data_IF_797601187425
#
_entry.id   IF_797601187425
#
_cell.length_a   1.000
_cell.length_b   1.000
_cell.length_c   1.000
_cell.angle_alpha   90.00
_cell.angle_beta   90.00
_cell.angle_gamma   90.00
#
_symmetry.space_group_name_H-M   'P 1'
#
loop_
_entity.id
_entity.type
_entity.pdbx_description
1 polymer ?
#
# COMPACT_ATOMS: atom_id res chain seq x y z
N UNK A 1 10.52 -35.91 -44.12
CA UNK A 1 9.58 -36.24 -44.83
C UNK A 1 9.14 -37.39 -45.08
N UNK A 2 9.72 -38.10 -45.88
CA UNK A 2 9.20 -39.72 -46.53
C UNK A 2 9.09 -40.85 -44.96
N UNK A 3 9.58 -40.47 -43.90
CA UNK A 3 10.01 -41.35 -43.22
C UNK A 3 9.05 -40.70 -42.14
N UNK A 4 8.50 -39.77 -41.88
CA UNK A 4 7.00 -39.22 -41.00
C UNK A 4 6.17 -39.68 -41.80
N UNK A 5 6.11 -39.89 -42.97
CA UNK A 5 4.65 -40.11 -43.72
C UNK A 5 4.60 -41.65 -43.21
N UNK A 6 5.21 -42.17 -43.43
CA UNK A 6 5.38 -43.61 -43.31
C UNK A 6 4.78 -44.21 -41.89
N UNK A 7 5.50 -43.73 -40.88
CA UNK A 7 5.94 -43.74 -39.64
C UNK A 7 3.58 -43.31 -39.44
N UNK A 8 3.47 -42.26 -39.29
CA UNK A 8 1.99 -41.82 -39.09
C UNK A 8 1.14 -42.82 -40.30
N UNK A 9 1.14 -43.46 -41.48
CA UNK A 9 0.10 -44.19 -41.93
C UNK A 9 0.31 -45.65 -41.32
N UNK A 10 1.60 -46.31 -41.11
CA UNK A 10 1.59 -47.79 -40.05
C UNK A 10 1.33 -47.65 -39.06
N UNK A 11 1.38 -46.53 -38.60
CA UNK A 11 0.77 -46.60 -36.41
C UNK A 11 -1.00 -46.18 -37.07
N UNK A 12 -1.19 -45.85 -38.00
CA UNK A 12 -3.09 -45.15 -38.46
C UNK A 12 -3.37 -46.73 -39.00
N UNK A 13 -2.62 -47.33 -39.34
CA UNK A 13 -2.76 -48.67 -40.24
C UNK A 13 -3.04 -50.19 -39.64
N UNK A 14 -2.11 -49.60 -38.54
CA UNK A 14 -1.80 -50.99 -37.21
C UNK A 14 -2.97 -50.77 -35.90
N UNK A 15 -3.62 -49.91 -36.34
CA UNK A 15 -5.16 -50.10 -35.20
C UNK A 15 -6.17 -50.09 -35.79
N UNK A 16 -7.64 -50.24 -34.61
CA UNK A 16 -8.96 -50.27 -35.05
C UNK A 16 -9.20 -48.91 -35.59
N UNK A 17 -10.00 -48.29 -35.90
CA UNK A 17 -11.07 -47.16 -36.44
C UNK A 17 -10.97 -46.96 -35.26
N UNK A 18 -11.48 -46.80 -34.13
CA UNK A 18 -11.79 -46.03 -33.15
C UNK A 18 -10.76 -45.24 -32.52
N UNK A 19 -9.59 -46.55 -32.13
CA UNK A 19 -8.12 -46.37 -31.10
C UNK A 19 -7.30 -45.56 -32.50
N UNK A 20 -7.47 -45.60 -33.94
CA UNK A 20 -6.88 -44.81 -34.92
C UNK A 20 -7.20 -43.27 -34.69
N UNK A 21 -8.57 -43.08 -34.41
CA UNK A 21 -8.98 -41.86 -34.11
C UNK A 21 -8.84 -41.21 -32.73
N UNK A 22 -8.34 -41.98 -31.91
CA UNK A 22 -7.95 -41.13 -30.62
C UNK A 22 -6.82 -40.83 -30.73
N UNK A 23 -5.83 -41.45 -31.26
CA UNK A 23 -4.10 -41.68 -31.49
C UNK A 23 -4.08 -40.30 -32.65
N UNK A 24 -5.00 -39.78 -33.29
CA UNK A 24 -4.82 -38.76 -34.39
C UNK A 24 -4.26 -37.63 -33.89
N UNK A 25 -4.50 -36.59 -33.15
CA UNK A 25 -4.18 -35.68 -32.57
C UNK A 25 -2.71 -35.25 -31.95
N UNK A 26 -2.53 -36.78 -31.02
CA UNK A 26 -1.20 -36.58 -30.74
C UNK A 26 -0.35 -37.05 -31.36
N UNK A 27 -0.78 -38.10 -32.55
CA UNK A 27 0.47 -39.03 -33.40
C UNK A 27 0.55 -37.43 -34.53
N UNK A 28 -0.04 -36.89 -34.62
CA UNK A 28 -0.06 -35.37 -35.70
C UNK A 28 1.10 -34.47 -34.97
N UNK A 29 0.61 -34.48 -33.68
CA UNK A 29 1.62 -33.04 -33.21
C UNK A 29 3.05 -33.96 -33.25
N UNK A 30 3.01 -35.25 -32.40
CA UNK A 30 4.27 -35.24 -31.91
C UNK A 30 5.40 -35.78 -33.25
N UNK A 31 4.76 -35.74 -34.49
CA UNK A 31 5.38 -36.11 -35.85
C UNK A 31 5.59 -34.48 -36.30
N UNK A 32 4.76 -33.45 -36.29
CA UNK A 32 4.87 -32.34 -36.69
C UNK A 32 6.05 -31.71 -35.37
N UNK A 33 6.39 -31.73 -34.67
CA UNK A 33 7.22 -31.03 -33.94
C UNK A 33 8.61 -31.42 -33.87
N UNK A 34 8.84 -33.21 -34.27
CA UNK A 34 10.21 -34.13 -34.30
C UNK A 34 10.01 -32.96 -35.79
N UNK A 35 9.77 -33.16 -37.23
CA UNK A 35 9.85 -32.83 -38.13
C UNK A 35 10.46 -31.08 -37.83
N UNK A 36 9.64 -30.03 -37.46
CA UNK A 36 9.98 -28.97 -36.95
C UNK A 36 11.40 -28.78 -36.38
N UNK A 37 11.58 -29.46 -35.21
CA UNK A 37 12.96 -29.46 -34.97
C UNK A 37 14.41 -29.93 -35.61
N UNK A 38 14.06 -30.49 -36.72
CA UNK A 38 14.97 -31.43 -37.93
C UNK A 38 15.43 -30.21 -38.50
N UNK A 39 14.31 -29.03 -39.10
CA UNK A 39 14.60 -27.71 -39.52
C UNK A 39 13.33 -26.24 -39.23
N UNK A 40 14.34 -26.20 -38.30
CA UNK A 40 13.76 -25.01 -37.66
C UNK A 40 13.41 -23.79 -38.96
N UNK A 41 14.08 -23.24 -39.59
CA UNK A 41 13.78 -22.36 -40.66
C UNK A 41 12.98 -22.25 -41.56
N UNK A 42 11.76 -23.15 -41.74
CA UNK A 42 10.71 -23.13 -42.72
C UNK A 42 9.82 -23.95 -41.99
N UNK A 43 9.32 -23.54 -40.57
CA UNK A 43 8.30 -24.41 -40.17
C UNK A 43 6.80 -24.11 -40.77
N UNK A 44 6.23 -23.03 -41.35
CA UNK A 44 5.39 -22.70 -42.11
C UNK A 44 5.24 -23.55 -43.54
N UNK A 45 6.53 -23.86 -43.71
CA UNK A 45 6.84 -25.48 -45.65
C UNK A 45 6.28 -26.45 -45.11
N UNK A 46 7.06 -26.67 -43.89
CA UNK A 46 6.80 -28.06 -43.06
C UNK A 46 5.45 -28.35 -42.57
N UNK A 47 4.64 -27.52 -42.24
CA UNK A 47 3.02 -27.78 -41.54
C UNK A 47 2.47 -27.67 -43.02
N UNK A 48 2.50 -26.51 -43.75
CA UNK A 48 1.21 -26.94 -44.91
C UNK A 48 1.62 -28.20 -45.67
N UNK A 49 3.01 -29.08 -45.93
CA UNK A 49 3.59 -30.07 -46.35
C UNK A 49 2.74 -30.77 -45.63
N UNK A 50 3.09 -30.99 -44.24
CA UNK A 50 2.67 -32.18 -43.68
C UNK A 50 1.24 -32.22 -43.46
N UNK A 51 0.33 -31.32 -43.89
CA UNK A 51 -1.51 -30.74 -43.56
C UNK A 51 -1.91 -31.86 -44.77
N UNK A 52 -1.00 -31.57 -45.70
CA UNK A 52 -1.28 -32.44 -47.32
C UNK A 52 -1.06 -33.29 -47.25
N UNK A 53 -0.30 -34.02 -46.96
CA UNK A 53 0.16 -35.72 -46.34
C UNK A 53 -0.36 -36.35 -45.44
N UNK A 54 -0.86 -35.86 -44.47
CA UNK A 54 -1.59 -36.48 -43.43
C UNK A 54 -3.24 -36.51 -43.57
N UNK A 55 -3.67 -35.58 -44.49
CA UNK A 55 -4.97 -35.62 -45.10
C UNK A 55 -4.87 -36.49 -45.99
N UNK A 56 -4.10 -37.11 -47.33
CA UNK A 56 -4.35 -37.97 -47.97
C UNK A 56 -3.80 -38.96 -47.34
N UNK A 57 -3.14 -39.65 -46.06
CA UNK A 57 -3.03 -40.47 -45.63
C UNK A 57 -4.56 -41.18 -45.13
N UNK A 58 -5.32 -39.92 -44.48
CA UNK A 58 -6.26 -40.13 -43.65
C UNK A 58 -7.84 -40.75 -44.55
N UNK A 59 -7.69 -39.91 -46.23
CA UNK A 59 -8.55 -40.22 -47.46
C UNK A 59 -7.92 -41.83 -47.73
N UNK A 60 -6.61 -42.48 -47.57
CA UNK A 60 -6.35 -43.60 -48.23
C UNK A 60 -6.82 -44.78 -47.06
N UNK A 61 -6.94 -44.25 -45.46
CA UNK A 61 -7.28 -45.18 -44.63
C UNK A 61 -8.81 -45.18 -44.62
N UNK A 62 -9.49 -44.52 -44.99
CA UNK A 62 -11.38 -44.28 -44.81
C UNK A 62 -11.45 -43.86 -43.25
N UNK A 63 -10.10 -42.57 -43.02
CA UNK A 63 -9.94 -42.00 -42.08
C UNK A 63 -10.52 -40.79 -42.20
N UNK A 64 -11.23 -40.05 -43.00
CA UNK A 64 -11.19 -38.88 -43.66
C UNK A 64 -12.94 -38.38 -42.94
N UNK A 65 -12.81 -37.18 -42.40
CA UNK A 65 -14.30 -36.93 -41.77
C UNK A 65 -13.76 -35.44 -41.00
N UNK A 66 -14.72 -34.89 -41.22
CA UNK A 66 -14.69 -33.46 -40.39
C UNK A 66 -13.59 -33.45 -38.89
N UNK A 67 -13.93 -34.17 -38.31
CA UNK A 67 -13.41 -34.01 -36.97
C UNK A 67 -12.26 -34.77 -36.56
N UNK A 68 -11.93 -36.09 -37.60
CA UNK A 68 -10.51 -36.28 -37.83
C UNK A 68 -9.70 -35.09 -38.39
N UNK A 69 -9.95 -34.36 -39.23
CA UNK A 69 -9.66 -32.89 -40.25
C UNK A 69 -9.10 -32.17 -39.19
N UNK A 70 -9.76 -31.69 -38.53
CA UNK A 70 -9.98 -30.57 -37.31
C UNK A 70 -9.29 -31.16 -36.11
N UNK A 71 -8.54 -32.73 -35.98
CA UNK A 71 -8.17 -33.16 -34.84
C UNK A 71 -6.23 -32.91 -35.34
N UNK A 72 -6.19 -33.04 -36.92
CA UNK A 72 -4.87 -32.75 -37.77
C UNK A 72 -4.43 -31.24 -37.20
N UNK A 73 -5.47 -30.48 -38.16
CA UNK A 73 -5.32 -28.86 -37.98
C UNK A 73 -5.36 -28.25 -36.75
N UNK A 74 -5.65 -28.78 -35.49
CA UNK A 74 -5.57 -28.38 -33.88
C UNK A 74 -4.35 -29.01 -33.45
N UNK A 75 -3.90 -30.06 -33.81
CA UNK A 75 -2.61 -30.49 -33.60
C UNK A 75 -1.49 -30.11 -34.17
N UNK A 76 -0.95 -29.55 -35.97
CA UNK A 76 -0.26 -28.95 -36.31
C UNK A 76 0.18 -27.18 -36.15
N UNK A 77 -1.60 -26.77 -35.36
CA UNK A 77 -1.26 -25.40 -35.19
C UNK A 77 -0.66 -25.15 -33.60
N UNK A 78 -0.60 -26.27 -32.48
CA UNK A 78 -0.50 -26.78 -31.24
C UNK A 78 1.52 -26.77 -31.31
N UNK A 79 1.65 -27.81 -32.55
CA UNK A 79 3.01 -27.67 -33.06
C UNK A 79 3.72 -26.71 -33.45
N UNK A 80 3.34 -25.28 -33.95
CA UNK A 80 3.69 -24.44 -34.21
C UNK A 80 4.33 -23.49 -33.56
N UNK A 81 3.72 -23.41 -32.52
CA UNK A 81 3.61 -22.59 -31.23
C UNK A 81 4.55 -22.76 -29.45
N UNK A 82 4.56 -24.43 -29.92
CA UNK A 82 5.07 -25.26 -28.88
C UNK A 82 6.47 -24.79 -28.22
N UNK A 83 7.16 -24.19 -28.99
CA UNK A 83 8.82 -23.83 -29.40
C UNK A 83 8.17 -22.16 -28.22
N UNK A 84 7.78 -21.40 -28.64
CA UNK A 84 7.69 -20.38 -28.54
C UNK A 84 6.81 -20.44 -26.45
N UNK A 85 5.88 -21.51 -26.70
CA UNK A 85 5.16 -21.53 -25.52
C UNK A 85 6.40 -22.47 -24.31
N UNK A 86 7.12 -22.71 -25.20
CA UNK A 86 8.18 -23.48 -23.95
C UNK A 86 9.57 -22.51 -23.72
N UNK A 87 9.42 -21.52 -24.83
CA UNK A 87 10.25 -20.18 -24.51
C UNK A 87 9.48 -18.84 -23.06
N UNK A 88 8.60 -19.15 -23.53
CA UNK A 88 7.52 -18.36 -22.33
C UNK A 88 7.82 -18.72 -21.27
N UNK A 89 7.82 -20.34 -21.21
CA UNK A 89 7.73 -20.82 -19.63
C UNK A 89 9.21 -20.55 -18.92
N UNK A 90 10.27 -20.68 -19.77
CA UNK A 90 11.81 -20.39 -19.67
C UNK A 90 11.85 -19.25 -19.15
N UNK A 91 11.23 -18.02 -19.58
CA UNK A 91 11.21 -16.88 -19.35
C UNK A 91 10.42 -16.30 -17.56
N UNK A 92 9.54 -17.23 -17.54
CA UNK A 92 8.46 -16.91 -16.29
C UNK A 92 9.63 -17.53 -15.13
N UNK A 93 9.99 -18.94 -14.96
CA UNK A 93 11.06 -19.09 -14.44
C UNK A 93 11.95 -18.56 -14.08
N UNK A 94 12.66 -17.98 -15.05
CA UNK A 94 13.74 -16.82 -14.82
C UNK A 94 13.28 -15.50 -13.72
N UNK A 95 12.38 -15.17 -14.03
CA UNK A 95 11.68 -14.25 -13.15
C UNK A 95 11.12 -14.78 -11.84
N UNK A 96 11.14 -15.97 -12.02
CA UNK A 96 10.83 -16.49 -10.37
C UNK A 96 12.13 -16.54 -9.78
N UNK A 97 13.01 -17.31 -10.39
CA UNK A 97 14.24 -16.98 -9.92
C UNK A 97 14.94 -15.74 -9.12
N UNK A 98 14.59 -14.99 -10.48
CA UNK A 98 14.83 -13.57 -9.89
C UNK A 98 14.68 -13.01 -8.89
N UNK A 99 13.05 -12.98 -8.88
CA UNK A 99 12.60 -12.39 -7.80
C UNK A 99 12.70 -13.01 -6.50
N UNK A 100 13.16 -14.42 -6.22
CA UNK A 100 13.68 -14.90 -4.93
C UNK A 100 15.08 -14.03 -4.51
N UNK A 101 15.97 -14.12 -5.47
CA UNK A 101 17.45 -13.45 -5.41
C UNK A 101 17.33 -12.04 -5.14
N UNK A 102 16.01 -11.46 -5.57
CA UNK A 102 15.96 -10.15 -5.25
C UNK A 102 15.50 -9.96 -3.27
N UNK A 103 14.77 -11.03 -3.20
CA UNK A 103 14.12 -10.59 -2.40
C UNK A 103 14.81 -11.49 -0.85
N UNK A 104 15.88 -12.57 -1.36
CA UNK A 104 16.95 -12.80 -0.49
C UNK A 104 18.19 -11.11 -0.48
N UNK A 105 18.44 -10.55 -1.38
CA UNK A 105 18.91 -9.97 -1.27
C UNK A 105 18.32 -8.68 -0.28
N UNK A 106 17.13 -8.19 -0.48
CA UNK A 106 16.49 -7.32 0.59
C UNK A 106 16.79 -7.81 1.96
N UNK A 107 16.64 -8.83 2.25
CA UNK A 107 16.72 -9.41 3.52
C UNK A 107 17.90 -9.57 4.33
N UNK A 108 19.08 -9.91 3.39
CA UNK A 108 20.71 -9.85 3.44
C UNK A 108 21.14 -8.43 3.95
N UNK A 109 20.35 -7.20 3.00
CA UNK A 109 20.36 -5.06 3.83
C UNK A 109 20.39 -5.43 4.46
N UNK A 110 19.12 -5.46 4.79
CA UNK A 110 17.97 -5.49 6.09
C UNK A 110 18.72 -6.17 7.55
N UNK A 111 19.06 -7.63 7.12
CA UNK A 111 19.78 -8.33 8.56
C UNK A 111 21.21 -7.25 8.83
N UNK A 112 22.23 -6.93 7.65
CA UNK A 112 23.25 -6.09 7.70
C UNK A 112 23.29 -4.98 8.18
N UNK A 113 22.02 -3.97 8.17
CA UNK A 113 21.84 -2.71 8.71
C UNK A 113 21.47 -3.13 10.60
N UNK A 114 20.19 -3.93 10.55
CA UNK A 114 20.04 -4.04 11.89
C UNK A 114 20.94 -4.62 12.80
N UNK A 115 21.77 -5.19 12.38
CA UNK A 115 23.09 -5.60 13.14
C UNK A 115 24.29 -4.43 13.30
N UNK A 116 24.57 -3.75 12.37
CA UNK A 116 25.32 -2.47 13.07
C UNK A 116 24.67 -1.65 13.87
N UNK A 117 23.28 -1.54 13.36
CA UNK A 117 22.65 -0.51 14.62
C UNK A 117 22.68 -1.38 15.91
N UNK A 118 22.79 -2.60 15.94
CA UNK A 118 22.78 -3.12 17.47
C UNK A 118 24.29 -3.13 17.82
N UNK A 119 25.31 -3.11 17.18
CA UNK A 119 26.72 -3.49 17.30
C UNK A 119 27.39 -1.75 17.81
N UNK A 120 26.51 -0.83 17.27
CA UNK A 120 26.71 0.65 17.44
C UNK A 120 25.97 0.74 18.91
N UNK A 121 25.14 0.23 18.56
CA UNK A 121 23.86 0.45 20.09
C UNK A 121 24.89 0.31 21.34
N UNK A 122 25.26 -1.03 21.33
CA UNK A 122 26.17 -1.98 22.48
C UNK A 122 27.11 -0.63 22.68
N UNK A 123 28.30 -0.64 21.87
CA UNK A 123 28.99 0.28 21.75
C UNK A 123 28.52 1.79 22.32
N UNK A 124 27.93 1.79 22.75
CA UNK A 124 27.25 3.05 22.95
C UNK A 124 26.95 3.31 23.99
N UNK A 125 26.39 2.66 24.73
CA UNK A 125 25.85 1.74 26.00
C UNK A 125 27.28 1.58 26.86
N UNK A 126 28.21 1.33 26.55
CA UNK A 126 29.78 1.01 27.35
C UNK A 126 30.19 2.17 27.12
N UNK A 127 29.92 3.48 26.68
CA UNK A 127 30.66 4.78 26.32
C UNK A 127 30.26 5.82 27.46
N UNK A 128 31.27 6.33 27.77
CA UNK A 128 30.88 7.76 28.63
C UNK A 128 30.16 8.80 28.53
N UNK A 129 29.33 8.61 27.29
CA UNK A 129 28.41 9.52 26.73
C UNK A 129 27.07 9.02 26.86
N UNK A 130 26.51 8.05 27.33
CA UNK A 130 25.18 7.31 26.87
C UNK A 130 24.03 7.99 27.47
N UNK A 131 24.28 9.62 28.01
CA UNK A 131 23.05 10.42 28.28
C UNK A 131 22.95 11.45 26.99
N UNK A 132 23.90 11.44 26.09
CA UNK A 132 23.67 12.61 25.37
C UNK A 132 23.42 12.13 23.54
N UNK A 133 23.97 10.75 23.26
CA UNK A 133 23.61 10.22 22.49
C UNK A 133 22.36 9.11 22.00
N UNK A 134 21.31 9.16 23.36
CA UNK A 134 20.65 8.16 23.40
C UNK A 134 19.47 8.56 22.01
N UNK A 135 19.34 9.87 21.95
CA UNK A 135 18.49 10.24 20.96
C UNK A 135 18.93 10.19 19.68
N UNK A 136 19.89 10.32 19.04
CA UNK A 136 20.52 10.60 17.89
C UNK A 136 20.85 9.06 17.35
N UNK A 137 21.03 7.86 18.29
CA UNK A 137 21.04 7.11 17.73
C UNK A 137 19.80 6.42 16.91
N UNK A 138 18.46 6.35 18.60
CA UNK A 138 17.60 6.20 17.65
C UNK A 138 16.84 6.88 16.30
N UNK A 139 17.02 7.93 16.54
CA UNK A 139 17.23 8.95 15.26
C UNK A 139 17.47 8.03 13.96
N UNK A 140 19.14 7.92 14.08
CA UNK A 140 19.44 6.87 12.96
C UNK A 140 19.06 5.72 13.16
N UNK A 141 18.67 5.25 13.52
CA UNK A 141 17.80 3.71 13.49
C UNK A 141 16.41 4.11 12.77
N UNK A 142 16.04 5.06 13.07
CA UNK A 142 14.48 5.32 12.46
C UNK A 142 15.04 5.77 10.82
N UNK A 143 15.83 6.45 10.88
CA UNK A 143 16.45 6.87 9.45
C UNK A 143 16.09 5.86 8.06
N UNK A 144 16.52 4.88 8.62
CA UNK A 144 16.77 3.56 7.96
C UNK A 144 15.08 2.64 8.06
N UNK A 145 14.16 2.90 8.93
CA UNK A 145 13.21 1.88 9.42
C UNK A 145 12.38 1.69 7.59
N UNK A 146 11.87 2.93 6.85
CA UNK A 146 11.31 2.83 5.63
C UNK A 146 12.09 2.58 4.60
N UNK A 147 13.20 3.10 4.59
CA UNK A 147 14.80 2.49 4.08
C UNK A 147 15.22 1.17 3.76
N UNK A 148 14.76 0.17 4.38
CA UNK A 148 15.15 -0.94 5.19
C UNK A 148 13.63 -1.92 5.28
N UNK A 149 12.91 -1.49 4.89
CA UNK A 149 11.41 -2.12 4.45
C UNK A 149 11.36 -3.02 6.09
N UNK A 150 11.70 -2.50 7.26
CA UNK A 150 11.02 -3.04 8.52
C UNK A 150 10.82 -1.96 9.23
N UNK A 151 9.58 -1.33 8.50
CA UNK A 151 8.81 -0.12 9.31
C UNK A 151 7.97 -0.94 9.49
N UNK A 152 7.17 -2.27 8.89
CA UNK A 152 6.15 -3.19 9.33
C UNK A 152 7.08 -4.12 11.19
N UNK A 153 8.03 -4.54 11.10
CA UNK A 153 8.40 -5.50 11.97
C UNK A 153 8.31 -4.19 13.11
N UNK A 154 9.16 -3.63 12.88
CA UNK A 154 9.93 -2.22 14.36
C UNK A 154 8.44 -1.97 14.70
N UNK A 155 7.25 -1.51 13.86
CA UNK A 155 6.31 -1.37 14.93
C UNK A 155 5.51 -2.21 15.28
N UNK A 156 5.68 -3.61 15.08
CA UNK A 156 4.82 -4.71 15.40
C UNK A 156 5.69 -5.26 16.82
N UNK A 157 7.20 -5.26 16.84
CA UNK A 157 7.86 -5.51 17.91
C UNK A 157 7.82 -4.39 18.98
N UNK A 158 7.58 -2.82 18.69
CA UNK A 158 7.26 -1.93 19.90
C UNK A 158 5.71 -2.06 20.30
N UNK A 159 4.85 -2.29 19.90
CA UNK A 159 3.50 -2.47 19.88
C UNK A 159 3.23 -3.88 21.08
N UNK A 160 4.18 -4.82 20.44
CA UNK A 160 3.90 -6.08 20.96
C UNK A 160 4.87 -5.88 22.61
N UNK A 161 5.41 -5.40 22.42
CA UNK A 161 6.29 -5.10 24.09
C UNK A 161 5.30 -4.11 24.96
N UNK A 162 4.47 -3.11 24.03
CA UNK A 162 3.38 -1.91 24.64
C UNK A 162 2.37 -2.87 25.34
N UNK A 163 1.88 -4.82 24.66
CA UNK A 163 0.71 -5.32 25.16
C UNK A 163 1.86 -6.31 26.41
N UNK A 164 3.02 -6.31 26.28
CA UNK A 164 3.64 -7.22 27.18
C UNK A 164 3.91 -6.35 28.66
N UNK A 165 4.11 -4.81 28.54
CA UNK A 165 4.06 -4.16 29.59
C UNK A 165 2.83 -3.94 30.07
N UNK A 166 2.08 -4.08 29.58
CA UNK A 166 0.65 -3.63 29.92
C UNK A 166 0.22 -2.32 30.86
N UNK A 167 0.90 -1.21 30.69
CA UNK A 167 0.99 -0.21 31.07
C UNK A 167 0.68 0.78 30.13
N UNK A 168 -0.84 1.63 30.10
CA UNK A 168 -1.22 2.99 29.77
C UNK A 168 -1.15 2.56 27.76
N UNK A 169 -2.07 1.57 27.54
CA UNK A 169 -1.86 1.20 26.35
C UNK A 169 -2.44 1.61 25.01
N UNK A 170 -3.26 2.79 25.64
CA UNK A 170 -3.80 3.85 24.80
C UNK A 170 -2.76 5.21 24.63
N UNK A 171 -2.25 5.18 25.35
CA UNK A 171 -1.02 6.96 25.43
C UNK A 171 0.29 6.20 25.02
N UNK A 172 0.66 4.97 25.47
CA UNK A 172 1.69 4.54 24.82
C UNK A 172 1.70 4.21 23.46
N UNK A 173 0.97 3.51 22.80
CA UNK A 173 0.67 3.25 21.77
C UNK A 173 0.36 4.33 20.48
N UNK A 174 -0.09 5.79 21.21
CA UNK A 174 -0.12 6.49 20.40
C UNK A 174 1.11 7.25 20.32
N UNK A 175 1.92 7.71 21.52
CA UNK A 175 3.59 7.74 21.47
C UNK A 175 4.43 7.08 20.67
N UNK A 176 4.04 5.51 20.73
CA UNK A 176 4.86 5.15 19.64
C UNK A 176 4.45 5.23 17.92
N UNK A 177 2.93 5.26 17.69
CA UNK A 177 2.85 5.62 15.83
C UNK A 177 3.03 7.02 16.14
N UNK A 178 2.45 8.12 16.62
CA UNK A 178 3.31 9.63 16.80
C UNK A 178 4.64 9.46 15.73
N UNK A 179 5.73 8.98 16.95
CA UNK A 179 6.80 8.82 16.52
C UNK A 179 7.60 8.25 15.54
N UNK A 180 7.03 6.96 15.20
CA UNK A 180 6.98 6.60 14.01
C UNK A 180 6.92 6.90 12.93
N UNK A 181 5.39 7.82 13.13
CA UNK A 181 4.95 8.64 11.99
C UNK A 181 6.15 9.78 11.58
N UNK A 182 6.24 10.55 12.34
CA UNK A 182 6.85 11.45 12.41
C UNK A 182 8.36 11.42 11.88
N UNK A 183 8.84 11.10 12.31
CA UNK A 183 10.24 10.28 12.10
C UNK A 183 10.44 9.65 10.22
N UNK A 184 9.63 8.57 10.06
CA UNK A 184 9.22 7.71 8.76
C UNK A 184 9.39 9.21 7.58
N UNK A 185 8.33 10.35 7.95
CA UNK A 185 8.23 11.36 7.08
C UNK A 185 9.20 12.14 6.98
N UNK A 186 9.48 12.91 8.25
CA UNK A 186 10.29 13.65 8.20
C UNK A 186 11.68 13.19 7.30
N UNK A 187 11.91 11.73 7.90
CA UNK A 187 13.66 11.88 6.93
C UNK A 187 13.64 11.08 5.74
N UNK A 188 12.74 11.92 4.72
CA UNK A 188 13.37 11.45 2.90
C UNK A 188 11.80 12.07 2.43
N UNK A 189 11.70 12.23 1.32
CA UNK A 189 11.20 13.27 0.49
C UNK A 189 9.79 13.13 0.75
N UNK A 190 9.44 14.25 1.23
CA UNK A 190 7.98 14.69 1.41
C UNK A 190 6.48 14.63 0.58
N UNK A 191 6.00 13.59 0.30
CA UNK A 191 4.78 13.07 -0.87
C UNK A 191 3.68 12.44 0.20
N UNK A 192 2.65 13.30 -0.56
CA UNK A 192 1.36 12.66 0.07
C UNK A 192 0.96 11.14 -0.05
N UNK A 193 1.06 10.60 -1.08
CA UNK A 193 1.16 8.85 -1.41
C UNK A 193 1.76 8.55 -0.62
N UNK A 194 3.11 8.76 -0.18
CA UNK A 194 4.15 8.15 0.72
C UNK A 194 3.64 8.74 2.40
N UNK A 195 3.22 9.37 2.93
CA UNK A 195 2.72 9.78 3.95
C UNK A 195 1.65 9.00 4.02
N UNK A 196 0.63 8.81 3.51
CA UNK A 196 -0.50 7.59 3.16
C UNK A 196 0.14 5.89 3.55
N UNK A 197 1.22 5.94 2.56
CA UNK A 197 1.68 4.39 2.84
C UNK A 197 2.25 3.76 3.98
N UNK A 198 3.09 4.89 4.47
CA UNK A 198 3.49 4.82 5.85
C UNK A 198 2.65 4.47 7.02
N UNK A 199 1.70 5.19 6.61
CA UNK A 199 0.56 5.11 7.94
C UNK A 199 -0.47 4.24 7.64
N UNK A 200 -0.46 3.76 6.63
CA UNK A 200 -1.04 1.92 6.21
C UNK A 200 -0.20 1.15 6.86
N UNK A 201 1.28 0.69 6.74
CA UNK A 201 2.19 -0.03 6.89
C UNK A 201 1.41 0.17 8.84
N UNK A 202 1.64 1.26 9.23
CA UNK A 202 2.04 1.26 10.86
C UNK A 202 0.38 0.62 11.31
N UNK A 203 -0.75 1.27 10.80
CA UNK A 203 -2.23 0.82 11.35
C UNK A 203 -2.96 -0.73 10.83
N UNK A 204 -2.06 -1.13 9.99
CA UNK A 204 -2.37 -2.68 9.63
C UNK A 204 -1.91 -3.66 10.69
N UNK A 205 -0.35 -3.05 10.86
CA UNK A 205 0.27 -3.94 11.85
C UNK A 205 -0.25 -3.48 12.79
N UNK A 206 -0.89 -2.63 13.35
CA UNK A 206 -1.33 -2.74 15.10
C UNK A 206 -3.24 -3.29 14.74
N UNK A 207 -3.85 -3.16 13.49
CA UNK A 207 -4.78 -3.97 13.93
C UNK A 207 -4.66 -5.42 13.40
N UNK A 208 -3.86 -6.13 13.02
CA UNK A 208 -3.19 -7.66 12.63
C UNK A 208 -3.15 -7.97 14.24
N UNK A 209 -2.52 -6.78 15.23
CA UNK A 209 -2.34 -7.07 16.63
C UNK A 209 -3.33 -7.21 17.32
N UNK A 210 -4.26 -6.32 17.23
CA UNK A 210 -5.38 -5.91 17.90
C UNK A 210 -7.00 -6.88 17.55
N UNK A 211 -6.90 -7.15 16.33
CA UNK A 211 -7.90 -8.62 15.87
C UNK A 211 -7.11 -9.58 16.69
N UNK A 212 -6.06 -9.80 17.05
CA UNK A 212 -5.63 -11.03 18.05
C UNK A 212 -5.97 -10.65 19.36
N UNK A 213 -5.77 -9.75 19.85
CA UNK A 213 -5.93 -9.61 21.18
C UNK A 213 -6.37 -8.31 21.68
N UNK A 214 -7.82 -9.69 21.39
CA UNK A 214 -9.44 -8.93 22.17
C UNK A 214 -9.44 -7.64 23.19
N UNK A 215 -8.58 -8.32 23.72
CA UNK A 215 -9.02 -7.54 25.61
C UNK A 215 -8.28 -5.97 24.96
N UNK A 216 -7.39 -5.79 24.26
CA UNK A 216 -6.98 -4.51 24.19
C UNK A 216 -7.34 -3.89 23.34
N UNK A 217 -7.64 -4.55 22.19
CA UNK A 217 -8.26 -4.02 20.66
C UNK A 217 -8.76 -2.67 20.91
N UNK A 218 -9.44 -2.14 21.45
CA UNK A 218 -10.22 -0.48 21.67
C UNK A 218 -8.72 0.60 21.77
N UNK A 219 -8.58 0.24 23.07
CA UNK A 219 -6.95 0.96 22.89
C UNK A 219 -6.25 1.01 22.27
N UNK A 220 -5.28 -0.27 21.91
CA UNK A 220 -4.78 -0.13 20.64
C UNK A 220 -5.06 0.91 19.50
N UNK A 221 -6.38 0.27 18.96
CA UNK A 221 -6.74 1.35 18.02
C UNK A 221 -6.89 2.73 17.93
N UNK A 222 -7.43 3.14 19.03
CA UNK A 222 -7.52 4.67 19.36
C UNK A 222 -6.19 5.33 19.62
N UNK A 223 -5.07 4.35 20.33
CA UNK A 223 -4.02 5.46 20.32
C UNK A 223 -3.14 5.09 18.99
N UNK A 224 -3.19 4.20 18.56
CA UNK A 224 -2.56 4.18 16.59
C UNK A 224 -3.68 4.93 16.13
N UNK A 225 -4.03 5.04 15.76
CA UNK A 225 -5.00 6.16 15.21
C UNK A 225 -4.90 7.53 15.03
N UNK A 226 -5.02 7.82 16.74
CA UNK A 226 -4.76 9.41 17.01
C UNK A 226 -2.84 9.82 16.78
N UNK A 227 -2.25 8.87 17.16
CA UNK A 227 -0.90 8.76 17.02
C UNK A 227 -0.39 9.01 15.91
N UNK A 228 -1.15 8.36 14.89
CA UNK A 228 -0.70 8.45 13.57
C UNK A 228 -1.37 10.07 12.92
N UNK A 229 -2.51 10.43 12.99
CA UNK A 229 -2.83 11.31 12.95
C UNK A 229 -1.93 12.89 13.43
N UNK A 230 -1.49 12.49 15.17
CA UNK A 230 -0.68 13.61 15.42
C UNK A 230 0.94 13.80 14.91
N UNK A 231 1.15 12.55 14.22
CA UNK A 231 2.84 12.09 13.89
C UNK A 231 2.61 12.85 12.11
N UNK A 232 1.58 12.81 11.63
CA UNK A 232 1.51 13.77 10.15
C UNK A 232 1.34 15.13 10.29
N UNK A 233 0.10 15.54 11.49
CA UNK A 233 0.50 17.13 11.81
C UNK A 233 1.67 17.52 12.16
N UNK A 234 2.77 17.10 12.72
CA UNK A 234 3.67 17.01 13.23
C UNK A 234 4.92 17.20 11.90
N UNK A 235 4.82 16.18 11.32
CA UNK A 235 5.39 16.70 10.23
C UNK A 235 5.40 17.60 9.45
N UNK A 236 4.21 17.86 8.88
CA UNK A 236 3.77 18.64 8.01
C UNK A 236 4.53 20.24 8.95
N UNK A 237 3.60 20.44 10.47
CA UNK A 237 4.06 22.05 10.99
C UNK A 237 6.03 21.78 10.35
N UNK A 238 7.02 20.78 10.90
CA UNK A 238 7.86 20.29 10.85
C UNK A 238 8.44 20.72 9.20
N UNK A 239 8.16 20.45 8.34
CA UNK A 239 8.06 20.84 7.13
C UNK A 239 8.07 22.02 6.60
N UNK A 240 6.76 22.66 7.16
CA UNK A 240 6.33 24.23 7.23
C UNK A 240 7.07 24.98 7.99
N UNK A 241 8.01 24.65 8.93
CA UNK A 241 9.18 25.43 9.83
C UNK A 241 10.21 25.52 9.10
N UNK A 242 10.86 24.29 8.72
CA UNK A 242 12.03 24.13 8.19
C UNK A 242 12.13 24.99 6.96
N UNK A 243 11.03 25.21 5.94
CA UNK A 243 10.61 26.30 5.16
C UNK A 243 10.87 27.61 5.42
N UNK A 244 10.72 28.35 6.56
CA UNK A 244 10.96 29.35 7.13
C UNK A 244 12.10 30.15 6.76
N UNK A 245 12.95 29.30 6.32
CA UNK A 245 14.60 29.77 5.81
C UNK A 245 14.99 29.49 4.45
N UNK A 246 14.00 28.84 3.88
CA UNK A 246 14.82 28.45 2.63
C UNK A 246 15.02 29.33 1.19
N UNK A 247 16.02 29.53 0.77
CA UNK A 247 15.98 30.58 -0.06
C UNK A 247 14.80 30.11 -1.48
N UNK A 248 14.63 29.10 -1.72
CA UNK A 248 13.85 28.39 -3.12
C UNK A 248 12.39 28.38 -2.43
N UNK A 249 11.74 29.42 -2.47
CA UNK A 249 10.40 29.80 -2.55
C UNK A 249 9.40 29.10 -3.33
N UNK A 250 9.36 28.84 -4.45
CA UNK A 250 8.85 28.26 -5.76
C UNK A 250 8.46 26.71 -6.17
N UNK A 251 9.34 25.99 -5.36
CA UNK A 251 8.81 24.75 -5.58
C UNK A 251 7.91 24.53 -4.16
N UNK A 252 8.32 24.93 -3.03
CA UNK A 252 7.89 25.32 -1.99
C UNK A 252 6.13 25.17 -1.69
N UNK A 253 5.72 26.51 -2.54
CA UNK A 253 4.30 26.56 -2.65
C UNK A 253 3.33 25.49 -3.52
N UNK A 254 4.31 24.76 -4.41
CA UNK A 254 3.48 23.31 -5.21
C UNK A 254 4.00 22.29 -4.41
N UNK A 255 5.10 22.40 -3.40
CA UNK A 255 4.66 20.75 -2.22
C UNK A 255 3.94 21.08 -1.63
N UNK A 256 3.47 22.56 -0.91
CA UNK A 256 2.28 22.65 0.19
C UNK A 256 1.13 22.47 -0.37
N UNK A 257 0.74 22.96 -1.59
CA UNK A 257 -0.46 22.63 -2.31
C UNK A 257 -0.56 20.89 -2.30
N UNK A 258 -0.04 20.24 -2.69
CA UNK A 258 0.30 18.72 -2.66
C UNK A 258 -0.47 18.30 -1.50
N UNK A 259 0.02 19.00 -0.22
CA UNK A 259 -0.28 18.58 1.08
C UNK A 259 -1.76 18.81 1.66
N UNK A 260 -2.75 19.71 0.95
CA UNK A 260 -3.87 20.39 0.78
C UNK A 260 -5.00 18.85 0.84
N UNK A 261 -5.53 18.73 1.86
CA UNK A 261 -6.60 17.38 2.20
C UNK A 261 -6.15 16.56 2.26
N UNK A 262 -5.29 16.63 3.33
CA UNK A 262 -4.45 15.24 3.39
C UNK A 262 -5.11 14.39 4.53
N UNK A 263 -5.36 15.43 5.55
CA UNK A 263 -6.71 14.98 6.37
C UNK A 263 -7.48 14.34 5.97
N UNK A 264 -8.40 14.26 4.58
CA UNK A 264 -9.45 13.55 4.11
C UNK A 264 -8.75 12.96 3.70
N UNK A 265 -7.69 12.21 2.94
CA UNK A 265 -7.52 11.32 2.66
C UNK A 265 -7.15 10.41 3.31
N UNK A 266 -6.52 10.88 4.58
CA UNK A 266 -5.92 9.92 6.02
C UNK A 266 -7.09 8.98 5.95
N UNK A 267 -8.65 9.73 6.15
CA UNK A 267 -9.81 8.95 6.44
C UNK A 267 -10.59 8.32 5.54
N UNK A 268 -10.54 8.44 4.01
CA UNK A 268 -10.11 7.81 3.03
C UNK A 268 -9.41 6.31 3.34
N UNK A 269 -8.20 6.70 3.41
CA UNK A 269 -7.55 5.37 3.47
C UNK A 269 -8.01 4.35 5.08
N UNK A 270 -8.01 5.04 6.20
CA UNK A 270 -8.64 4.13 6.86
C UNK A 270 -9.86 3.26 6.58
N UNK A 271 -10.94 3.89 5.86
CA UNK A 271 -12.40 3.45 5.32
C UNK A 271 -11.56 2.15 4.26
N UNK A 272 -10.49 2.23 3.82
CA UNK A 272 -10.56 1.29 2.66
C UNK A 272 -9.57 0.33 3.40
N UNK A 273 -8.73 0.42 4.47
CA UNK A 273 -8.24 -0.14 5.11
C UNK A 273 -9.09 -0.90 5.92
N UNK A 274 -10.32 -0.56 6.45
CA UNK A 274 -11.25 -1.14 7.13
C UNK A 274 -11.54 -2.21 6.64
N UNK A 275 -12.26 -2.42 4.98
CA UNK A 275 -12.79 -3.61 4.23
C UNK A 275 -12.08 -4.44 4.12
N UNK A 276 -10.72 -4.61 5.02
CA UNK A 276 -10.04 -5.58 4.99
C UNK A 276 -9.83 -6.25 6.10
N UNK A 277 -10.29 -5.58 7.74
CA UNK A 277 -10.21 -5.67 8.71
C UNK A 277 -11.11 -6.49 9.24
N UNK A 278 -11.37 -7.10 9.99
CA UNK A 278 -12.26 -8.30 10.90
C UNK A 278 -12.48 -7.55 12.18
N UNK A 279 -13.41 -8.32 12.98
CA UNK A 279 -14.05 -7.65 13.92
C UNK A 279 -12.66 -8.30 15.45
N UNK A 280 -12.49 -7.55 16.77
CA UNK A 280 -12.83 -6.57 16.76
C UNK A 280 -12.72 -4.97 16.22
N UNK A 281 -11.60 -4.91 15.24
CA UNK A 281 -11.01 -3.81 14.81
C UNK A 281 -12.20 -3.29 14.17
N UNK A 282 -12.96 -3.93 12.96
CA UNK A 282 -13.85 -3.17 12.45
C UNK A 282 -14.87 -2.59 12.35
N UNK A 283 -15.20 -3.19 14.26
CA UNK A 283 -16.34 -2.51 14.99
C UNK A 283 -15.95 -1.00 15.35
N UNK A 284 -14.98 -1.23 16.35
CA UNK A 284 -13.79 -0.20 16.67
C UNK A 284 -13.97 1.27 16.36
N UNK A 285 -13.00 1.29 14.51
CA UNK A 285 -12.96 2.50 14.01
C UNK A 285 -13.70 2.81 12.89
N UNK A 286 -15.55 1.85 12.74
CA UNK A 286 -16.11 2.02 12.54
C UNK A 286 -16.96 3.43 13.21
N UNK A 287 -16.97 3.02 14.52
CA UNK A 287 -17.56 4.08 15.38
C UNK A 287 -16.89 5.12 15.41
N UNK A 288 -15.17 4.94 15.40
CA UNK A 288 -14.64 5.87 15.83
C UNK A 288 -14.80 7.23 14.38
N UNK A 289 -14.83 6.15 12.87
CA UNK A 289 -15.20 7.48 11.65
C UNK A 289 -16.74 7.79 12.22
N UNK A 290 -17.49 6.90 12.75
CA UNK A 290 -18.70 7.68 12.51
C UNK A 290 -19.06 8.90 13.27
N UNK A 291 -18.48 8.69 14.75
CA UNK A 291 -18.36 10.11 15.57
C UNK A 291 -17.65 10.45 15.92
N UNK A 292 -16.60 10.27 15.72
CA UNK A 292 -15.42 11.61 15.90
C UNK A 292 -14.67 11.73 14.63
N UNK A 293 -14.44 10.90 13.63
CA UNK A 293 -13.30 11.30 12.50
C UNK A 293 -14.13 11.24 10.71
N UNK A 294 -15.54 11.24 11.02
CA UNK A 294 -15.80 11.22 9.64
C UNK A 294 -17.38 11.98 10.08
N UNK A 295 -17.62 12.48 11.19
CA UNK A 295 -19.00 13.17 11.28
C UNK A 295 -19.19 14.50 10.82
N UNK A 296 -20.79 14.86 10.38
CA UNK A 296 -20.26 16.64 9.71
C UNK A 296 -19.50 17.78 10.72
N UNK A 297 -19.49 17.65 11.77
CA UNK A 297 -18.68 18.49 11.95
C UNK A 297 -16.94 18.37 11.97
N UNK A 298 -16.50 16.75 12.13
CA UNK A 298 -15.03 16.95 11.96
C UNK A 298 -14.78 17.06 10.31
N UNK A 299 -15.73 17.09 9.35
CA UNK A 299 -15.53 17.35 7.83
C UNK A 299 -15.95 18.69 7.78
N UNK A 300 -16.62 19.91 8.83
CA UNK A 300 -16.59 21.13 9.04
C UNK A 300 -15.09 21.43 9.61
N UNK A 301 -14.71 20.95 10.20
CA UNK A 301 -13.56 21.74 10.95
C UNK A 301 -12.40 20.86 10.23
N UNK A 302 -12.22 19.99 9.49
CA UNK A 302 -11.19 19.81 8.37
C UNK A 302 -11.20 20.97 7.23
N UNK A 303 -12.36 21.17 6.65
CA UNK A 303 -12.65 21.75 5.73
C UNK A 303 -12.50 23.42 5.85
N UNK A 304 -12.65 23.96 7.28
CA UNK A 304 -12.30 25.06 7.61
C UNK A 304 -10.88 25.47 7.84
N UNK A 305 -9.76 24.38 8.24
CA UNK A 305 -8.54 24.31 8.77
C UNK A 305 -7.71 24.46 7.18
N UNK A 306 -8.33 23.59 6.14
CA UNK A 306 -7.98 23.47 5.06
C UNK A 306 -7.93 24.78 3.71
N UNK A 307 -8.78 25.33 4.25
CA UNK A 307 -9.70 26.42 3.35
C UNK A 307 -8.78 27.72 4.06
N UNK A 308 -8.82 27.43 5.40
CA UNK A 308 -7.47 28.51 6.12
C UNK A 308 -5.83 28.31 5.50
N UNK A 309 -5.61 26.92 5.29
CA UNK A 309 -4.33 26.39 4.53
C UNK A 309 -4.22 27.35 3.13
N UNK A 310 -5.32 27.17 2.15
CA UNK A 310 -5.32 27.61 0.89
C UNK A 310 -5.61 29.28 0.69
N UNK A 311 -6.36 29.66 1.87
CA UNK A 311 -5.89 31.37 1.74
C UNK A 311 -4.31 31.76 2.10
N UNK A 312 -3.41 31.04 2.87
CA UNK A 312 -2.39 31.41 3.42
C UNK A 312 -1.67 31.39 2.41
N UNK A 313 -1.92 30.51 1.28
CA UNK A 313 -0.70 30.09 0.41
C UNK A 313 -1.72 31.58 -1.05
N UNK A 314 -2.48 31.88 -1.16
CA UNK A 314 -3.08 32.66 -1.86
C UNK A 314 -2.20 33.93 -1.10
N UNK A 315 -2.41 34.23 -0.12
CA UNK A 315 -1.96 35.40 0.99
C UNK A 315 -0.46 35.63 0.26
N UNK A 316 0.10 34.68 0.32
CA UNK A 316 1.84 34.54 0.36
C UNK A 316 2.10 34.74 -1.06
N UNK A 317 1.42 34.48 -2.13
CA UNK A 317 1.74 34.40 -3.68
C UNK A 317 1.02 36.02 -4.44
N UNK A 318 0.26 36.81 -3.39
CA UNK A 318 -0.26 38.18 -3.43
C UNK A 318 1.52 38.71 -3.16
N UNK A 319 2.11 38.49 -2.21
CA UNK A 319 2.63 39.64 -1.40
C UNK A 319 4.22 39.53 -2.16
N UNK A 320 4.14 38.73 -3.32
CA UNK A 320 5.77 38.58 -3.83
C UNK A 320 5.37 39.47 -5.31
N UNK A 321 4.16 39.41 -5.25
CA UNK A 321 3.97 40.19 -6.77
C UNK A 321 4.74 41.68 -6.76
N UNK A 322 5.92 42.10 -7.66
CA UNK A 322 6.57 43.25 -7.06
C UNK A 322 5.98 44.83 -7.86
N UNK A 323 4.52 44.47 -8.47
CA UNK A 323 4.06 45.72 -9.04
C UNK A 323 3.32 46.43 -7.78
N UNK A 324 2.95 45.79 -6.23
CA UNK A 324 2.50 46.07 -5.60
C UNK A 324 3.57 46.71 -4.31
N UNK A 325 4.58 47.47 -4.70
CA UNK A 325 5.37 48.65 -3.37
C UNK A 325 4.42 49.35 -2.82
N UNK A 326 3.44 50.04 -3.11
CA UNK A 326 2.97 51.10 -2.59
C UNK A 326 1.63 50.38 -1.66
N UNK A 327 1.77 49.42 -1.46
CA UNK A 327 0.80 48.27 -0.92
C UNK A 327 0.99 47.88 0.80
N UNK A 328 2.00 48.31 0.88
CA UNK A 328 2.90 47.28 1.74
C UNK A 328 2.72 47.59 3.19
N UNK A 329 1.88 48.52 3.55
CA UNK A 329 1.27 49.16 5.14
C UNK A 329 0.00 48.12 5.33
N UNK A 330 -0.86 49.58 4.93
CA UNK A 330 -2.23 48.86 5.30
C UNK A 330 -2.61 47.73 5.08
N UNK A 331 -2.30 47.11 3.66
CA UNK A 331 -2.54 45.42 3.33
C UNK A 331 -1.75 44.54 4.00
N UNK A 332 -0.50 45.30 4.29
CA UNK A 332 -0.38 43.82 5.68
C UNK A 332 -1.15 44.30 6.80
N UNK A 333 -1.31 45.13 7.75
CA UNK A 333 -2.49 45.13 8.55
C UNK A 333 -3.45 44.48 8.40
N UNK A 334 -4.18 44.64 7.14
CA UNK A 334 -5.11 44.05 6.96
C UNK A 334 -4.95 42.27 6.59
N UNK A 335 -4.08 41.91 5.96
CA UNK A 335 -3.69 40.71 6.13
C UNK A 335 -3.33 40.22 7.27
N UNK A 336 -2.47 41.12 8.26
CA UNK A 336 -2.59 40.02 9.58
C UNK A 336 -4.05 39.89 10.33
N UNK A 337 -4.37 41.47 10.62
CA UNK A 337 -5.56 41.22 11.23
C UNK A 337 -6.82 40.04 10.71
N UNK A 338 -6.92 39.96 8.83
CA UNK A 338 -7.68 38.84 8.49
C UNK A 338 -6.83 37.23 8.77
N UNK A 339 -5.58 37.15 9.02
CA UNK A 339 -5.35 35.76 9.74
C UNK A 339 -5.34 35.73 11.36
N UNK A 340 -5.43 36.65 12.24
CA UNK A 340 -6.17 36.59 13.42
C UNK A 340 -7.61 36.57 13.30
N UNK A 341 -8.19 37.23 12.67
CA UNK A 341 -10.06 36.72 12.70
C UNK A 341 -10.65 34.89 12.11
N UNK A 342 -9.59 34.71 11.06
CA UNK A 342 -9.35 33.33 10.90
C UNK A 342 -9.10 32.54 12.02
N UNK A 343 -8.18 33.41 13.06
CA UNK A 343 -7.32 32.09 14.40
C UNK A 343 -8.25 32.01 15.38
N UNK A 344 -9.60 33.48 15.05
CA UNK A 344 -10.52 33.54 16.56
C UNK A 344 -11.57 32.97 16.12
N UNK A 345 -11.54 32.97 14.83
CA UNK A 345 -12.77 31.86 14.32
C UNK A 345 -12.58 30.36 14.70
N UNK A 346 -11.19 29.80 14.39
CA UNK A 346 -11.03 28.74 14.82
C UNK A 346 -11.48 28.29 16.37
N UNK A 347 -10.58 29.17 16.97
CA UNK A 347 -10.95 29.10 18.59
C UNK A 347 -12.36 29.26 19.17
N UNK A 348 -13.37 29.62 18.42
CA UNK A 348 -14.87 30.15 18.38
C UNK A 348 -15.06 28.49 18.06
N UNK A 349 -14.47 28.18 17.05
CA UNK A 349 -15.13 26.26 16.79
C UNK A 349 -14.75 25.58 17.85
N UNK A 350 -13.30 25.59 17.99
CA UNK A 350 -12.86 24.46 19.12
C UNK A 350 -13.89 25.02 20.41
N UNK A 351 -13.90 26.27 20.84
CA UNK A 351 -14.84 26.53 22.27
C UNK A 351 -16.24 26.10 21.88
N UNK A 352 -17.03 25.99 20.92
CA UNK A 352 -18.12 25.76 20.56
C UNK A 352 -18.29 23.66 20.69
N UNK A 353 -17.25 23.54 20.30
CA UNK A 353 -17.15 22.06 20.72
C UNK A 353 -17.24 21.27 21.86
N UNK A 354 -16.06 22.28 23.04
CA UNK A 354 -16.21 21.65 24.30
C UNK A 354 -17.61 21.90 25.12
N UNK A 355 -18.32 23.42 24.71
CA UNK A 355 -19.74 23.39 25.39
C UNK A 355 -20.48 22.16 24.40
N UNK A 356 -20.27 22.26 23.48
CA UNK A 356 -21.25 20.81 22.47
C UNK A 356 -20.77 19.67 22.86
N UNK A 357 -19.98 19.02 23.30
CA UNK A 357 -19.33 17.56 24.52
C UNK A 357 -19.67 18.16 25.65
N UNK A 358 -19.88 18.87 26.53
CA UNK A 358 -20.63 18.85 27.78
C UNK A 358 -21.88 19.25 27.97
N UNK A 359 -22.60 19.44 26.81
CA UNK A 359 -23.99 19.94 26.55
C UNK A 359 -24.66 18.67 26.62
N UNK A 360 -24.04 17.81 25.31
CA UNK A 360 -24.68 16.52 24.91
C UNK A 360 -23.99 15.43 26.57
N UNK A 361 -22.81 15.47 26.55
CA UNK A 361 -22.52 14.26 27.63
C UNK A 361 -23.59 14.69 28.69
N UNK A 362 -23.64 15.77 29.36
CA UNK A 362 -24.30 16.02 30.51
C UNK A 362 -26.08 15.51 30.23
N UNK A 363 -26.67 15.87 28.84
CA UNK A 363 -27.95 14.96 28.32
C UNK A 363 -27.91 13.69 28.60
N UNK A 364 -26.79 13.12 27.91
CA UNK A 364 -26.87 11.50 27.84
C UNK A 364 -26.28 11.21 29.13
N UNK A 365 -25.75 11.52 29.84
CA UNK A 365 -25.89 11.24 31.70
C UNK A 365 -27.14 11.36 32.18
N UNK A 366 -27.30 12.55 32.34
CA UNK A 366 -28.95 12.50 32.67
C UNK A 366 -30.03 11.21 31.89
N UNK A 367 -30.22 11.24 30.98
CA UNK A 367 -30.73 9.85 30.51
C UNK A 367 -30.37 8.88 30.73
N UNK A 368 -28.80 8.21 30.74
CA UNK A 368 -28.71 7.16 31.24
C UNK A 368 -28.95 6.83 32.53
N UNK A 369 -29.20 7.95 33.38
CA UNK A 369 -29.35 7.42 35.00
C UNK A 369 -30.72 8.21 35.14
N UNK A 370 -31.70 8.23 34.03
CA UNK A 370 -33.05 8.73 34.04
C UNK A 370 -33.25 6.59 33.73
N UNK A 371 -33.21 6.54 32.82
CA UNK A 371 -33.49 4.53 32.13
C UNK A 371 -32.69 3.86 33.56
N UNK A 372 -31.52 3.87 33.87
CA UNK A 372 -31.67 2.89 34.81
C UNK A 372 -32.19 3.38 36.21
N UNK A 373 -32.76 4.53 36.46
CA UNK A 373 -33.45 5.06 37.75
C UNK A 373 -34.90 3.98 37.45
N UNK A 374 -35.57 4.29 36.07
CA UNK A 374 -36.52 3.53 35.70
C UNK A 374 -36.27 1.65 35.73
N UNK A 375 -35.11 1.07 35.23
CA UNK A 375 -35.04 -0.55 35.49
C UNK A 375 -34.53 -0.98 36.68
N UNK A 376 -34.88 0.32 37.73
CA UNK A 376 -34.57 0.10 39.52
C UNK A 376 -36.30 -0.38 40.17
N UNK A 377 -37.12 0.19 39.36
CA UNK A 377 -38.55 0.18 40.26
C UNK A 377 -39.65 -0.42 39.17
N UNK A 378 -38.94 -1.59 38.76
CA UNK A 378 -40.00 -2.74 38.87
C UNK A 378 -39.76 -4.63 39.26
#
# INVERSE_FOLDING_TARGET
>A
MKNTLIIFENSLSSLNKEEAKDLLEDLSFNLACKQIMRNPHNVQKILNSLLIEFLTVLKKLNLFSDENVTKVIKALVKASIEDTKNTLYGYMNEVEILNKKIENQKNLVKNQISNHFFEFENILQECKFDDEFKGSLNDAILFDIEMLGILKETAESAFLTTLEKAEDIELTSNEIAKNLIYNAICEAHFEKERILKISSIILNTVFEIANESMAYAKDLCLGVIKGTQEGITLAIEKFKSSLSYATFEEDISLKSKELIGIEDDFIELLKEELKKQNNPVKEIVENLLEYELDSLFAKFKRLATESREQLILVLNDIKKNPKINDFNKLTQNKLNRFKQEIYELENMVNEKYKDLNSQKAKKLGIRLWEKAKNLIKK
#
